data_IF_996515597468
#
_entry.id   IF_996515597468
#
_cell.length_a   1.000
_cell.length_b   1.000
_cell.length_c   1.000
_cell.angle_alpha   90.00
_cell.angle_beta   90.00
_cell.angle_gamma   90.00
#
_symmetry.space_group_name_H-M   'P 1'
#
loop_
_entity.id
_entity.type
_entity.pdbx_description
1 polymer ?
#
# COMPACT_ATOMS: atom_id res chain seq x y z
N UNK A 1 14.85 -20.74 -22.18
CA UNK A 1 16.38 -20.48 -20.58
C UNK A 1 17.32 -19.20 -21.08
N UNK A 2 17.64 -19.46 -22.18
CA UNK A 2 18.48 -18.42 -22.80
C UNK A 2 18.24 -16.83 -22.99
N UNK A 3 16.98 -16.47 -23.27
CA UNK A 3 16.37 -15.51 -23.55
C UNK A 3 16.43 -14.55 -22.03
N UNK A 4 16.12 -14.93 -21.43
CA UNK A 4 15.93 -14.25 -20.18
C UNK A 4 17.01 -14.19 -19.58
N UNK A 5 18.37 -14.66 -19.30
CA UNK A 5 19.48 -14.85 -18.88
C UNK A 5 20.47 -13.93 -19.84
N UNK A 6 20.08 -14.00 -21.23
CA UNK A 6 20.98 -13.25 -21.83
C UNK A 6 20.71 -11.56 -21.67
N UNK A 7 19.29 -11.52 -21.32
CA UNK A 7 18.41 -10.00 -21.25
C UNK A 7 19.14 -9.07 -19.67
N UNK A 8 19.45 -10.25 -18.34
CA UNK A 8 20.07 -9.59 -17.54
C UNK A 8 21.39 -9.52 -17.47
N UNK A 9 21.93 -9.79 -18.90
CA UNK A 9 23.32 -9.55 -18.91
C UNK A 9 23.58 -8.76 -19.49
N UNK A 10 22.41 -8.48 -20.63
CA UNK A 10 22.87 -7.28 -21.87
C UNK A 10 21.92 -5.60 -21.31
N UNK A 11 21.29 -6.16 -20.28
CA UNK A 11 20.50 -4.76 -19.67
C UNK A 11 20.03 -5.32 -18.49
N UNK A 12 20.75 -5.22 -17.01
CA UNK A 12 20.51 -5.89 -15.81
C UNK A 12 19.92 -5.18 -15.13
N UNK A 13 19.38 -3.35 -15.57
CA UNK A 13 19.11 -2.85 -14.35
C UNK A 13 17.34 -2.54 -15.16
N UNK A 14 17.04 -2.58 -16.79
CA UNK A 14 16.10 -2.92 -17.17
C UNK A 14 15.29 -4.06 -16.86
N UNK A 15 16.35 -4.96 -16.71
CA UNK A 15 15.34 -6.23 -16.09
C UNK A 15 14.84 -6.18 -14.87
N UNK A 16 15.92 -6.11 -13.91
CA UNK A 16 15.78 -6.04 -12.50
C UNK A 16 14.32 -5.00 -12.42
N UNK A 17 14.17 -3.65 -13.11
CA UNK A 17 13.32 -2.93 -13.04
C UNK A 17 12.00 -3.81 -13.46
N UNK A 18 11.73 -4.15 -14.70
CA UNK A 18 10.77 -4.97 -15.15
C UNK A 18 10.44 -6.20 -14.32
N UNK A 19 11.60 -6.49 -13.42
CA UNK A 19 11.03 -7.78 -12.22
C UNK A 19 10.48 -7.36 -10.90
N UNK A 20 10.62 -6.00 -10.73
CA UNK A 20 10.24 -5.20 -9.58
C UNK A 20 8.58 -4.50 -9.78
N UNK A 21 8.79 -4.66 -11.39
CA UNK A 21 6.67 -3.94 -11.75
C UNK A 21 6.31 -5.37 -12.00
N UNK A 22 6.77 -6.56 -12.02
CA UNK A 22 5.99 -7.71 -12.22
C UNK A 22 5.56 -8.07 -10.54
N UNK A 23 6.52 -8.47 -9.68
CA UNK A 23 6.19 -8.53 -8.22
C UNK A 23 5.08 -7.31 -7.91
N UNK A 24 5.18 -6.07 -8.31
CA UNK A 24 4.38 -5.01 -7.76
C UNK A 24 2.98 -5.39 -8.38
N UNK A 25 2.69 -6.11 -9.12
CA UNK A 25 1.12 -6.35 -10.01
C UNK A 25 0.67 -7.66 -9.16
N UNK A 26 1.85 -8.51 -8.85
CA UNK A 26 1.64 -10.10 -8.28
C UNK A 26 0.81 -9.48 -6.93
N UNK A 27 2.20 -8.62 -5.84
CA UNK A 27 1.55 -8.45 -4.65
C UNK A 27 0.50 -7.51 -4.28
N UNK A 28 0.01 -6.70 -5.87
CA UNK A 28 -1.20 -6.00 -5.52
C UNK A 28 -2.69 -6.79 -5.62
N UNK A 29 -2.68 -7.90 -6.84
CA UNK A 29 -3.53 -9.07 -6.94
C UNK A 29 -3.34 -9.68 -5.43
N UNK A 30 -2.34 -10.32 -4.63
CA UNK A 30 -2.57 -10.60 -3.51
C UNK A 30 -3.62 -9.74 -2.65
N UNK A 31 -2.98 -8.66 -2.52
CA UNK A 31 -3.49 -7.58 -1.72
C UNK A 31 -5.09 -7.54 -1.93
N UNK A 32 -5.62 -6.89 -3.06
CA UNK A 32 -6.61 -7.31 -3.40
C UNK A 32 -7.55 -8.46 -2.87
N UNK A 33 -6.97 -9.70 -3.44
CA UNK A 33 -7.95 -10.63 -2.73
C UNK A 33 -7.90 -10.99 -0.84
N UNK A 34 -6.57 -10.54 -0.28
CA UNK A 34 -6.20 -10.35 1.10
C UNK A 34 -7.89 -9.43 1.45
N UNK A 35 -7.54 -7.92 1.26
CA UNK A 35 -8.87 -7.11 1.49
C UNK A 35 -10.02 -7.70 1.72
N UNK A 36 -10.06 -7.93 0.10
CA UNK A 36 -11.88 -8.50 -0.15
C UNK A 36 -12.05 -9.27 0.97
N UNK A 37 -11.43 -10.68 1.27
CA UNK A 37 -11.58 -11.84 2.52
C UNK A 37 -11.40 -11.17 3.94
N UNK A 38 -10.83 -10.04 4.17
CA UNK A 38 -10.74 -9.80 5.37
C UNK A 38 -11.36 -8.49 5.40
N UNK A 39 -12.59 -7.93 4.54
CA UNK A 39 -13.23 -6.84 4.56
C UNK A 39 -13.73 -6.08 5.21
N UNK A 40 -14.88 -6.96 5.90
CA UNK A 40 -15.55 -6.31 6.84
C UNK A 40 -14.96 -5.92 8.44
N UNK A 41 -14.04 -6.74 8.61
CA UNK A 41 -13.03 -6.73 9.86
C UNK A 41 -12.72 -5.50 9.64
N UNK A 42 -11.35 -5.74 8.61
CA UNK A 42 -11.14 -3.99 8.28
C UNK A 42 -12.41 -2.52 8.19
N UNK A 43 -13.28 -2.71 7.48
CA UNK A 43 -14.14 -1.86 7.83
C UNK A 43 -14.50 -1.53 9.23
N UNK A 44 -15.11 -2.13 10.12
CA UNK A 44 -15.56 -2.03 11.41
C UNK A 44 -14.77 -1.51 12.34
N UNK A 45 -13.31 -1.90 12.09
CA UNK A 45 -12.32 -1.13 13.09
C UNK A 45 -12.26 0.76 12.49
N UNK A 46 -12.30 0.78 10.70
CA UNK A 46 -12.14 1.88 10.40
C UNK A 46 -13.80 3.14 10.70
N UNK A 47 -14.74 2.75 10.21
CA UNK A 47 -16.09 3.39 10.66
C UNK A 47 -16.87 2.95 11.41
N UNK A 48 -16.37 1.77 12.14
CA UNK A 48 -17.71 0.95 12.68
C UNK A 48 -19.14 0.61 12.37
N UNK A 49 -19.26 0.25 11.14
CA UNK A 49 -19.76 -0.23 9.85
C UNK A 49 -19.60 -0.91 9.14
N UNK A 50 -20.31 -2.11 9.19
CA UNK A 50 -19.44 -3.37 8.38
C UNK A 50 -20.06 -2.96 6.72
N UNK A 51 -21.39 -2.50 6.64
CA UNK A 51 -22.15 -2.46 5.35
C UNK A 51 -21.62 -1.01 4.52
N UNK A 52 -20.97 -0.45 4.83
CA UNK A 52 -20.27 1.26 4.54
C UNK A 52 -19.22 -0.15 3.56
N UNK A 53 -18.42 -0.62 2.98
CA UNK A 53 -18.28 -1.70 2.19
C UNK A 53 -18.43 -2.68 1.48
N UNK A 54 -19.30 -2.90 0.53
CA UNK A 54 -19.73 -3.97 -0.17
C UNK A 54 -18.50 -4.91 -1.18
N UNK A 55 -18.58 -5.98 -1.06
CA UNK A 55 -17.61 -6.83 -1.78
C UNK A 55 -18.62 -7.52 -3.20
N UNK A 56 -17.78 -7.21 -4.29
CA UNK A 56 -16.47 -7.10 -4.29
C UNK A 56 -16.20 -5.26 -4.38
N UNK A 57 -14.86 -5.28 -3.61
CA UNK A 57 -14.74 -3.40 -3.69
C UNK A 57 -15.02 -2.66 -4.97
N UNK A 58 -15.23 -1.77 -5.19
CA UNK A 58 -15.27 -0.88 -6.31
C UNK A 58 -13.67 -0.30 -6.49
N UNK A 59 -13.56 -0.25 -7.81
CA UNK A 59 -12.12 0.52 -7.76
C UNK A 59 -11.85 1.57 -7.15
N UNK A 60 -12.70 2.75 -6.52
CA UNK A 60 -12.17 4.05 -5.80
C UNK A 60 -12.51 3.65 -4.77
N UNK A 61 -13.02 2.70 -3.86
CA UNK A 61 -13.56 1.93 -2.68
C UNK A 61 -11.92 1.28 -2.12
N UNK A 62 -11.69 0.65 -3.06
CA UNK A 62 -10.25 -0.14 -2.92
C UNK A 62 -9.19 1.02 -2.79
N UNK A 63 -9.35 1.61 -3.77
CA UNK A 63 -8.46 3.18 -3.85
C UNK A 63 -8.35 3.81 -2.49
N UNK A 64 -9.04 3.91 -1.52
CA UNK A 64 -8.66 4.66 -0.35
C UNK A 64 -8.65 3.50 0.67
N UNK A 65 -9.06 2.52 0.56
CA UNK A 65 -8.91 1.23 1.52
C UNK A 65 -7.05 1.26 0.99
N UNK A 66 -6.70 1.34 0.02
CA UNK A 66 -5.19 1.25 -0.36
C UNK A 66 -4.65 2.16 -0.24
N UNK A 67 -5.00 3.02 0.31
CA UNK A 67 -4.44 4.60 1.31
C UNK A 67 -4.37 4.57 2.88
N UNK A 68 -4.77 3.52 3.35
CA UNK A 68 -4.98 2.98 4.85
C UNK A 68 -3.34 3.11 5.72
N UNK A 69 -2.40 2.21 4.78
CA UNK A 69 -0.86 2.56 5.20
C UNK A 69 -0.24 3.91 5.07
N UNK A 70 -1.07 4.82 4.74
CA UNK A 70 -0.70 6.24 4.46
C UNK A 70 -0.91 7.13 5.64
N UNK A 71 -2.41 6.50 5.62
CA UNK A 71 -3.36 7.20 7.25
C UNK A 71 -2.69 6.78 8.04
N UNK A 72 -2.08 5.76 8.08
CA UNK A 72 -1.81 4.91 8.82
C UNK A 72 -0.30 5.60 9.69
N UNK A 73 0.93 5.88 9.06
CA UNK A 73 1.88 6.58 8.71
C UNK A 73 1.63 7.68 9.46
N UNK A 74 0.74 8.95 8.50
CA UNK A 74 0.30 9.94 9.13
C UNK A 74 0.04 10.25 10.33
N UNK A 75 -0.82 8.87 10.74
CA UNK A 75 -1.41 9.39 12.44
C UNK A 75 -0.35 8.99 13.23
N UNK A 76 0.59 8.15 12.98
CA UNK A 76 1.33 7.25 13.67
C UNK A 76 2.46 8.26 13.99
N UNK A 77 2.91 9.30 13.21
CA UNK A 77 3.67 10.27 13.26
C UNK A 77 2.98 11.66 13.55
N UNK A 78 1.69 12.16 13.53
CA UNK A 78 1.26 13.06 14.58
C UNK A 78 1.28 12.66 15.74
N UNK A 79 0.95 11.06 16.39
CA UNK A 79 0.85 10.98 17.66
C UNK A 79 2.45 10.99 18.01
N UNK A 80 3.13 10.11 17.47
CA UNK A 80 4.39 9.90 18.15
C UNK A 80 5.33 11.46 17.98
N UNK A 81 5.49 12.23 16.95
CA UNK A 81 6.23 13.67 16.69
C UNK A 81 5.55 14.56 17.06
N UNK A 82 4.32 15.20 17.34
CA UNK A 82 3.03 15.96 17.66
C UNK A 82 3.22 17.16 16.36
N UNK A 83 3.29 16.09 15.22
CA UNK A 83 3.25 16.57 13.91
C UNK A 83 1.83 16.82 13.10
N UNK A 84 1.41 18.15 13.40
CA UNK A 84 -0.14 18.28 13.03
C UNK A 84 -0.11 18.57 11.37
N UNK A 85 -0.30 17.17 10.38
CA UNK A 85 -0.65 17.39 9.18
C UNK A 85 -2.04 17.83 8.83
N UNK A 86 -2.86 17.90 9.62
CA UNK A 86 -4.17 19.13 8.98
C UNK A 86 -3.72 20.89 9.00
N UNK A 87 -2.57 21.09 9.76
CA UNK A 87 -2.07 22.40 10.10
C UNK A 87 -1.19 22.49 8.64
N UNK A 88 -0.71 21.45 7.85
CA UNK A 88 0.15 21.69 7.02
C UNK A 88 -0.49 21.25 5.89
N UNK A 89 -1.48 20.92 5.48
CA UNK A 89 -2.29 20.69 4.11
C UNK A 89 -3.65 21.59 4.15
N UNK A 90 -4.02 21.80 5.10
CA UNK A 90 -5.25 22.61 5.43
C UNK A 90 -7.12 22.22 5.03
N UNK A 91 -6.58 20.45 4.96
CA UNK A 91 -7.95 20.07 4.84
C UNK A 91 -7.88 18.72 5.54
N UNK A 92 -8.41 18.22 6.01
CA UNK A 92 -8.95 16.56 6.12
C UNK A 92 -8.66 15.51 4.91
N UNK A 93 -7.69 15.28 4.51
CA UNK A 93 -7.25 14.10 3.63
C UNK A 93 -7.79 12.81 4.27
N UNK A 94 -8.72 12.41 3.63
CA UNK A 94 -8.64 10.71 4.47
C UNK A 94 -9.20 10.87 5.17
N UNK A 95 -10.09 9.52 6.08
CA UNK A 95 -10.83 9.06 7.38
C UNK A 95 -9.44 9.66 8.57
N UNK A 96 -10.01 10.09 9.79
CA UNK A 96 -9.60 10.03 11.05
C UNK A 96 -9.13 8.69 11.49
N UNK A 97 -8.27 8.20 12.01
CA UNK A 97 -8.03 6.92 12.89
C UNK A 97 -7.65 7.32 14.55
N UNK A 98 -7.89 6.51 15.26
CA UNK A 98 -7.68 6.80 16.74
C UNK A 98 -6.70 6.01 16.66
N UNK A 99 -5.56 6.02 17.81
CA UNK A 99 -4.52 5.04 18.44
C UNK A 99 -4.92 4.10 18.59
N UNK A 100 -6.07 3.80 19.00
CA UNK A 100 -6.85 2.67 19.27
C UNK A 100 -7.20 1.40 18.10
N UNK A 101 -7.60 2.51 17.03
CA UNK A 101 -8.05 1.75 15.89
C UNK A 101 -6.34 1.23 15.12
N UNK A 102 -5.98 1.86 15.04
CA UNK A 102 -4.64 2.21 14.46
C UNK A 102 -3.93 0.75 15.18
N UNK A 103 -3.70 0.47 16.20
CA UNK A 103 -3.08 -0.72 17.23
C UNK A 103 -4.00 -1.74 16.81
N UNK A 104 -5.42 -1.66 16.72
CA UNK A 104 -6.66 -2.39 16.63
C UNK A 104 -6.06 -3.68 15.32
N UNK A 105 -5.86 -2.27 14.04
CA UNK A 105 -5.66 -2.54 12.85
C UNK A 105 -4.16 -3.22 12.41
N UNK A 106 -3.24 -2.72 13.24
CA UNK A 106 -1.57 -3.22 13.26
C UNK A 106 -1.98 -4.65 13.91
N UNK A 107 -2.34 -4.85 14.72
CA UNK A 107 -2.56 -5.89 15.72
C UNK A 107 -3.52 -7.42 14.75
N UNK A 108 -4.13 -7.05 14.50
CA UNK A 108 -5.61 -7.92 13.58
C UNK A 108 -4.72 -8.13 12.32
N UNK A 109 -4.45 -7.39 11.46
CA UNK A 109 -4.18 -7.28 10.28
C UNK A 109 -2.92 -6.32 9.98
N UNK A 110 -1.60 -7.20 10.35
CA UNK A 110 -0.89 -6.62 9.96
C UNK A 110 0.08 -7.08 8.04
N UNK A 111 -0.40 -7.97 7.94
CA UNK A 111 -0.09 -8.78 6.74
C UNK A 111 -0.25 -7.43 5.56
N UNK A 112 -1.83 -6.98 5.94
CA UNK A 112 -2.26 -5.73 5.11
C UNK A 112 -0.95 -4.51 4.72
N UNK A 113 -0.52 -4.13 6.11
CA UNK A 113 0.51 -3.43 5.98
C UNK A 113 2.10 -3.39 5.36
N UNK A 114 2.39 -5.11 5.81
CA UNK A 114 3.14 -5.23 5.17
C UNK A 114 2.83 -5.34 3.42
N UNK A 115 2.28 -6.13 2.97
CA UNK A 115 1.63 -6.12 1.37
C UNK A 115 2.03 -4.82 1.09
N UNK A 116 1.20 -4.18 1.27
CA UNK A 116 1.29 -2.50 1.05
C UNK A 116 2.66 -1.68 0.74
N UNK A 117 3.12 -2.24 2.10
CA UNK A 117 4.71 -1.24 1.89
C UNK A 117 5.74 -1.89 0.73
N UNK A 118 5.49 -3.08 1.02
CA UNK A 118 6.21 -4.10 -0.10
C UNK A 118 5.68 -3.53 -1.68
N UNK A 119 4.52 -3.14 -1.64
CA UNK A 119 4.11 -2.59 -3.33
C UNK A 119 4.70 -1.12 -3.34
N UNK A 120 4.66 -0.32 -2.91
CA UNK A 120 5.11 1.06 -2.41
C UNK A 120 6.85 0.39 -2.71
N UNK A 121 7.42 -0.22 -2.10
CA UNK A 121 8.76 -0.49 -2.32
C UNK A 121 9.31 -0.95 -3.56
N UNK A 122 8.70 -1.92 -3.84
CA UNK A 122 8.57 -2.37 -5.04
C UNK A 122 8.37 -1.29 -6.61
N UNK A 123 7.28 -0.33 -6.34
CA UNK A 123 7.16 0.43 -7.34
C UNK A 123 8.13 1.83 -7.14
N UNK A 124 8.55 2.11 -5.83
CA UNK A 124 9.70 2.86 -5.78
C UNK A 124 11.23 2.33 -7.20
N UNK A 125 11.32 1.33 -6.37
CA UNK A 125 12.69 0.60 -7.08
C UNK A 125 12.73 0.52 -8.37
N UNK A 126 11.34 0.19 -8.71
CA UNK A 126 10.67 0.10 -10.61
C UNK A 126 11.25 1.38 -11.07
N UNK A 127 11.11 2.63 -10.66
CA UNK A 127 10.84 4.21 -11.15
C UNK A 127 12.67 4.24 -10.98
N UNK A 128 13.52 3.73 -9.86
CA UNK A 128 14.69 4.49 -9.84
C UNK A 128 15.47 3.55 -10.85
N UNK A 129 15.24 2.18 -10.65
CA UNK A 129 16.46 1.52 -11.83
C UNK A 129 15.62 1.37 -13.08
N UNK A 130 14.59 2.05 -13.56
CA UNK A 130 14.17 2.72 -14.56
C UNK A 130 15.16 4.09 -15.55
N UNK A 131 14.89 5.14 -14.22
CA UNK A 131 15.54 6.10 -14.06
C UNK A 131 17.47 5.99 -14.37
N UNK A 132 18.01 5.19 -13.47
CA UNK A 132 19.69 5.33 -13.35
C UNK A 132 19.50 4.27 -14.63
N UNK A 133 18.75 3.51 -15.56
CA UNK A 133 19.01 2.51 -16.94
C UNK A 133 19.20 3.31 -17.74
N UNK A 134 18.57 5.19 -18.37
CA UNK A 134 18.61 5.96 -18.82
C UNK A 134 19.60 6.82 -18.76
N UNK A 135 20.30 6.61 -17.77
CA UNK A 135 21.38 7.95 -17.87
C UNK A 135 22.61 6.84 -18.05
#
# INVERSE_FOLDING_TARGET
MNTLLHLFRTLPLISISFTCLILFFIFSICLYIYVNINLKGICKIIVDDDNWYKMPLSPLTFHLLSALPLVFFKEFLNIKFNINFKKLYGKNYYFSLNCSDLESLLRKYPVFFYMQYMIFFLGILFIVFLLISMI
#
